data_IF_550809654002
#
_entry.id   IF_550809654002
#
_cell.length_a   1.000
_cell.length_b   1.000
_cell.length_c   1.000
_cell.angle_alpha   90.00
_cell.angle_beta   90.00
_cell.angle_gamma   90.00
#
_symmetry.space_group_name_H-M   'P 1'
#
loop_
_entity.id
_entity.type
_entity.pdbx_description
1 polymer ?
#
# COMPACT_ATOMS: atom_id res chain seq x y z
N UNK A 1 5.96 -9.81 12.99
CA UNK A 1 4.61 -9.43 12.24
C UNK A 1 4.16 -10.15 10.56
N UNK A 2 2.98 -10.35 10.39
CA UNK A 2 2.83 -11.76 9.58
C UNK A 2 2.73 -10.77 8.20
N UNK A 3 2.68 -11.36 7.04
CA UNK A 3 3.02 -10.65 5.67
C UNK A 3 1.41 -10.50 5.94
N UNK A 4 0.43 -11.10 6.31
CA UNK A 4 -0.73 -10.49 6.30
C UNK A 4 -1.22 -9.61 6.11
N UNK A 5 -0.86 -8.58 6.83
CA UNK A 5 -0.57 -6.59 7.00
C UNK A 5 -0.02 -6.31 5.67
N UNK A 6 0.40 -6.54 4.52
CA UNK A 6 0.67 -5.90 3.25
C UNK A 6 -0.34 -5.96 2.23
N UNK A 7 -0.51 -4.87 1.45
CA UNK A 7 -1.22 -5.15 0.28
C UNK A 7 -0.95 -4.49 -0.37
N UNK A 8 -0.28 -5.18 -1.43
CA UNK A 8 0.24 -4.89 -2.47
C UNK A 8 -0.56 -4.54 -3.94
N UNK A 9 -0.38 -2.98 -3.74
CA UNK A 9 -1.35 -2.35 -5.51
C UNK A 9 -0.72 -2.55 -6.06
N UNK A 10 -1.62 -2.57 -6.80
CA UNK A 10 -1.11 -3.10 -8.58
C UNK A 10 -2.38 -2.85 -9.79
N UNK A 11 -2.31 -3.22 -10.87
CA UNK A 11 -3.69 -2.55 -11.59
C UNK A 11 -4.68 -2.85 -11.26
N UNK A 12 -5.33 -3.77 -10.17
CA UNK A 12 -6.54 -3.83 -10.25
C UNK A 12 -7.48 -1.96 -9.93
N UNK A 13 -8.42 -2.41 -9.86
CA UNK A 13 -9.23 -0.79 -9.02
C UNK A 13 -8.96 -0.51 -7.96
N UNK A 14 -8.91 0.85 -7.82
CA UNK A 14 -8.77 1.20 -6.13
C UNK A 14 -9.42 0.54 -5.21
N UNK A 15 -10.70 0.46 -5.19
CA UNK A 15 -11.21 0.12 -4.23
C UNK A 15 -11.59 -1.65 -3.84
N UNK A 16 -10.48 -2.24 -5.32
CA UNK A 16 -10.73 -3.54 -4.97
C UNK A 16 -9.64 -3.55 -3.30
N UNK A 17 -8.34 -2.79 -3.45
CA UNK A 17 -7.21 -2.44 -2.42
C UNK A 17 -8.07 -1.60 -0.84
N UNK A 18 -8.37 -0.60 -1.29
CA UNK A 18 -9.85 -0.31 -0.31
C UNK A 18 -9.77 -1.28 0.49
N UNK A 19 -11.07 -1.80 -0.15
CA UNK A 19 -11.56 -3.04 0.71
C UNK A 19 -10.39 -4.20 1.49
N UNK A 20 -9.78 -4.12 0.77
CA UNK A 20 -8.62 -5.23 1.42
C UNK A 20 -8.08 -4.62 2.70
N UNK A 21 -7.38 -3.56 2.62
CA UNK A 21 -7.25 -2.68 3.93
C UNK A 21 -8.49 -2.38 4.92
N UNK A 22 -9.32 -2.40 4.81
CA UNK A 22 -10.39 -2.12 5.54
C UNK A 22 -11.04 -3.49 6.26
N UNK A 23 -11.05 -4.87 5.49
CA UNK A 23 -11.12 -5.47 6.12
C UNK A 23 -9.50 -6.39 7.04
N UNK A 24 -8.63 -5.72 6.54
CA UNK A 24 -7.78 -5.87 7.76
C UNK A 24 -7.41 -5.23 9.07
N UNK A 25 -8.18 -4.18 9.10
CA UNK A 25 -8.46 -3.59 10.23
C UNK A 25 -9.29 -4.40 10.85
N UNK A 26 -10.41 -4.57 10.16
CA UNK A 26 -11.93 -5.04 10.65
C UNK A 26 -11.36 -6.60 11.35
N UNK A 27 -10.47 -7.24 11.01
CA UNK A 27 -10.11 -8.59 11.42
C UNK A 27 -8.97 -8.47 12.76
N UNK A 28 -8.82 -6.98 12.73
CA UNK A 28 -8.14 -6.82 14.25
C UNK A 28 -6.69 -6.25 13.97
N UNK A 29 -6.24 -5.91 12.68
CA UNK A 29 -4.88 -5.13 12.71
C UNK A 29 -4.68 -4.32 13.25
N UNK A 30 -3.73 -3.76 13.83
CA UNK A 30 -2.82 -2.57 14.22
C UNK A 30 -2.31 -1.25 12.98
N UNK A 31 -1.88 -2.39 12.52
CA UNK A 31 -0.97 -1.48 11.40
C UNK A 31 -1.43 -2.58 10.21
N UNK A 32 -1.27 -1.62 8.98
CA UNK A 32 -1.16 -2.23 7.67
C UNK A 32 -0.59 -1.34 6.35
N UNK A 33 0.31 -2.11 5.57
CA UNK A 33 1.32 -1.60 5.19
C UNK A 33 0.93 -1.57 3.75
N UNK A 34 1.24 -0.49 3.11
CA UNK A 34 0.32 -0.70 1.36
C UNK A 34 1.45 -0.16 1.03
N UNK A 35 2.20 -1.19 0.23
CA UNK A 35 3.52 -1.16 -0.76
C UNK A 35 2.91 -1.15 -2.51
N UNK A 36 3.58 -0.24 -3.40
CA UNK A 36 3.35 -0.35 -4.35
C UNK A 36 4.81 0.00 -5.23
N UNK A 37 4.94 0.05 -6.80
CA UNK A 37 5.97 0.06 -7.22
C UNK A 37 5.46 0.87 -8.47
N UNK A 38 6.62 1.73 -9.34
CA UNK A 38 6.25 1.91 -10.52
C UNK A 38 4.50 3.12 -10.92
N UNK A 39 4.02 2.95 -11.54
CA UNK A 39 3.03 3.45 -11.82
C UNK A 39 1.91 3.28 -10.73
N UNK A 40 1.97 2.12 -9.85
CA UNK A 40 1.04 1.80 -9.07
C UNK A 40 1.26 3.06 -7.73
N UNK A 41 2.02 3.50 -7.56
CA UNK A 41 2.50 4.31 -6.30
C UNK A 41 1.59 5.17 -6.18
N UNK A 42 0.74 6.18 -7.34
CA UNK A 42 -0.35 6.91 -7.21
C UNK A 42 -1.52 6.29 -6.88
N UNK A 43 -1.66 5.21 -7.51
CA UNK A 43 -3.08 4.17 -7.26
C UNK A 43 -2.69 4.06 -5.69
N UNK A 44 -1.37 3.50 -4.86
CA UNK A 44 -1.19 3.49 -3.83
C UNK A 44 -1.44 4.45 -2.25
N UNK A 45 -1.56 5.89 -3.33
CA UNK A 45 -1.84 7.02 -2.45
C UNK A 45 -3.62 7.42 -2.70
N UNK A 46 -3.75 6.95 -3.38
CA UNK A 46 -5.52 7.18 -3.81
C UNK A 46 -5.68 5.93 -2.87
N UNK A 47 -5.86 4.41 -2.26
CA UNK A 47 -5.96 3.65 -1.63
C UNK A 47 -6.01 4.18 0.03
N UNK A 48 -4.96 4.74 0.22
CA UNK A 48 -4.44 5.43 1.46
C UNK A 48 -5.61 6.51 1.77
N UNK A 49 -6.10 7.01 0.83
CA UNK A 49 -6.84 8.61 1.46
C UNK A 49 -7.81 7.74 1.26
N UNK A 50 -7.93 6.99 0.45
CA UNK A 50 -9.38 6.65 -0.01
C UNK A 50 -9.91 6.02 1.73
N UNK A 51 -9.19 5.51 2.24
CA UNK A 51 -9.50 4.38 3.02
C UNK A 51 -9.61 4.83 4.81
N UNK A 52 -8.63 5.81 4.75
CA UNK A 52 -8.77 6.87 6.40
C UNK A 52 -9.75 7.93 5.60
N UNK A 53 -10.14 8.50 4.69
CA UNK A 53 -11.33 9.59 5.15
C UNK A 53 -12.70 8.52 5.06
N UNK A 54 -12.71 8.39 4.39
CA UNK A 54 -14.21 7.67 3.99
C UNK A 54 -14.58 6.21 5.48
N UNK A 55 -13.49 5.55 5.39
CA UNK A 55 -13.92 4.11 6.11
C UNK A 55 -13.22 3.94 7.31
N UNK A 56 -11.92 4.34 7.48
CA UNK A 56 -11.70 4.21 8.77
C UNK A 56 -10.91 5.49 9.58
N UNK A 57 -12.31 6.07 10.66
CA UNK A 57 -11.72 7.42 10.90
C UNK A 57 -10.36 7.76 12.07
N UNK A 58 -10.26 6.43 12.91
CA UNK A 58 -9.54 6.05 13.70
C UNK A 58 -7.91 5.51 13.18
N UNK A 59 -8.08 5.89 12.38
CA UNK A 59 -6.39 5.11 11.19
C UNK A 59 -6.13 6.39 11.07
N UNK A 60 -4.84 6.52 10.75
CA UNK A 60 -4.03 7.72 10.19
C UNK A 60 -2.75 7.16 9.53
N UNK A 61 -2.20 7.83 8.45
CA UNK A 61 -1.39 7.49 7.92
C UNK A 61 0.59 8.04 9.55
N UNK A 62 1.26 6.69 9.45
CA UNK A 62 2.24 6.73 10.23
C UNK A 62 3.44 6.83 9.60
N UNK A 63 3.39 6.24 8.64
CA UNK A 63 4.79 6.51 7.98
C UNK A 63 5.15 6.63 6.37
N UNK A 64 5.71 7.41 5.61
CA UNK A 64 5.86 6.89 3.99
C UNK A 64 7.36 6.73 4.05
N UNK A 65 7.76 5.93 3.12
CA UNK A 65 8.97 5.17 2.64
C UNK A 65 9.03 5.62 1.40
N UNK A 66 10.18 6.04 0.48
CA UNK A 66 9.90 5.36 -0.66
C UNK A 66 11.49 5.78 -0.69
N UNK A 67 11.71 4.34 -2.07
CA UNK A 67 12.75 4.20 -2.22
C UNK A 67 12.99 3.58 -3.72
N UNK A 68 14.34 2.67 -4.14
CA UNK A 68 14.52 2.38 -5.50
C UNK A 68 14.46 0.99 -5.55
N UNK A 69 13.87 0.25 -6.60
CA UNK A 69 14.21 -0.95 -6.70
C UNK A 69 14.90 -1.52 -7.88
N UNK A 70 15.78 -2.54 -7.84
CA UNK A 70 16.48 -3.05 -8.84
C UNK A 70 15.74 -4.34 -9.40
N UNK A 71 14.90 -4.20 -10.66
CA UNK A 71 14.58 -5.71 -11.22
C UNK A 71 15.01 -6.16 -12.48
N UNK A 72 15.63 -7.41 -12.03
CA UNK A 72 16.27 -7.87 -13.10
C UNK A 72 15.25 -8.31 -14.53
N UNK A 73 15.53 -7.85 -15.58
CA UNK A 73 15.14 -8.48 -16.77
C UNK A 73 15.80 -9.28 -18.16
N UNK A 74 15.60 -9.46 -19.17
CA UNK A 74 15.79 -10.57 -20.15
C UNK A 74 16.55 -9.52 -20.50
N UNK A 75 16.88 -7.82 -20.63
CA UNK A 75 17.68 -7.38 -20.99
C UNK A 75 18.34 -6.71 -20.18
N UNK A 76 18.59 -6.81 -18.91
CA UNK A 76 19.86 -6.12 -18.41
C UNK A 76 18.71 -6.07 -16.57
N UNK A 77 19.08 -4.84 -16.02
CA UNK A 77 18.50 -4.52 -14.95
C UNK A 77 17.56 -3.12 -15.25
N UNK A 78 16.64 -2.94 -14.57
CA UNK A 78 15.82 -1.91 -14.88
C UNK A 78 15.52 -1.24 -13.18
N UNK A 79 15.81 -0.09 -13.04
CA UNK A 79 15.16 0.71 -11.64
C UNK A 79 13.76 1.05 -11.65
N UNK A 80 13.35 1.00 -10.87
CA UNK A 80 11.74 1.43 -10.48
C UNK A 80 11.80 2.19 -8.88
N UNK A 81 10.92 3.09 -8.96
CA UNK A 81 10.30 3.91 -7.79
C UNK A 81 9.78 2.74 -7.23
N UNK A 82 9.90 3.02 -5.83
CA UNK A 82 9.00 1.95 -4.85
C UNK A 82 8.56 2.94 -3.56
N UNK A 83 7.05 2.32 -2.84
CA UNK A 83 6.64 3.10 -1.95
C UNK A 83 6.11 2.17 -1.38
N UNK A 84 6.24 2.89 0.43
CA UNK A 84 5.52 1.96 1.60
C UNK A 84 4.80 3.17 2.60
N UNK A 85 3.50 2.65 2.58
CA UNK A 85 2.77 3.68 2.92
C UNK A 85 2.57 2.79 4.34
N UNK A 86 2.46 3.22 5.76
CA UNK A 86 1.97 2.91 6.89
C UNK A 86 0.70 2.92 7.26
N UNK A 87 -0.48 2.41 7.79
CA UNK A 87 -1.45 3.25 8.06
C UNK A 87 -1.56 2.56 9.37
N UNK A 88 -2.42 3.12 10.47
CA UNK A 88 -2.54 2.37 11.84
C UNK A 88 -3.64 3.42 12.93
N UNK A 89 -3.95 2.36 13.85
CA UNK A 89 -4.38 3.43 14.53
C UNK A 89 -3.52 3.94 15.91
#
# INVERSE_FOLDING_TARGET
MTDDNIIYVGNKPVMNYVLAVVTQFNNGADEVLIKARGRAISRAVDVEQISINRFLSDVTTKRIETSTESLSTETGNTNVSAIEITVGK
#
